data_IF_024931470422
#
_entry.id   IF_024931470422
#
_cell.length_a   1.000
_cell.length_b   1.000
_cell.length_c   1.000
_cell.angle_alpha   90.00
_cell.angle_beta   90.00
_cell.angle_gamma   90.00
#
_symmetry.space_group_name_H-M   'P 1'
#
loop_
_entity.id
_entity.type
_entity.pdbx_description
1 polymer ?
#
# COMPACT_ATOMS: atom_id res chain seq x y z
N UNK A 1 -24.17 10.31 -2.22
CA UNK A 1 -22.84 10.78 -1.52
C UNK A 1 -23.16 10.80 -0.12
N UNK A 2 -22.57 9.91 0.81
CA UNK A 2 -22.29 10.16 1.69
C UNK A 2 -21.14 10.99 2.38
N UNK A 3 -21.74 12.14 2.82
CA UNK A 3 -21.21 12.83 4.00
C UNK A 3 -21.09 13.26 5.20
N UNK A 4 -19.81 12.49 5.86
CA UNK A 4 -19.72 12.48 7.38
C UNK A 4 -20.07 14.21 8.18
N UNK A 5 -20.86 14.14 9.02
CA UNK A 5 -20.62 15.53 9.77
C UNK A 5 -19.54 15.60 10.33
N UNK A 6 -18.59 16.36 10.33
CA UNK A 6 -17.81 17.68 10.99
C UNK A 6 -16.52 17.13 11.42
N UNK A 7 -15.75 17.31 10.64
CA UNK A 7 -14.10 18.02 10.96
C UNK A 7 -13.01 18.59 10.55
N UNK A 8 -13.01 19.78 10.52
CA UNK A 8 -12.58 21.00 9.84
C UNK A 8 -10.60 20.32 9.80
N UNK A 9 -10.77 19.20 9.93
CA UNK A 9 -9.23 18.64 9.22
C UNK A 9 -9.28 17.99 8.32
N UNK A 10 -8.34 17.70 6.88
CA UNK A 10 -8.06 16.85 6.16
C UNK A 10 -7.63 15.82 6.81
N UNK A 11 -7.96 14.33 6.85
CA UNK A 11 -7.45 13.50 7.48
C UNK A 11 -6.76 12.76 6.01
N UNK A 12 -5.48 12.52 5.84
CA UNK A 12 -4.67 11.39 4.95
C UNK A 12 -4.52 9.99 5.23
N UNK A 13 -5.00 9.48 3.91
CA UNK A 13 -5.26 8.14 3.76
C UNK A 13 -3.84 7.09 3.14
N UNK A 14 -3.86 6.50 4.14
CA UNK A 14 -2.34 4.72 3.70
C UNK A 14 -3.03 4.34 2.85
N UNK A 15 -2.91 3.32 2.02
CA UNK A 15 -3.10 2.20 1.28
C UNK A 15 -1.83 0.94 1.50
N UNK A 16 -1.82 -0.10 1.91
CA UNK A 16 -1.08 -0.77 2.81
C UNK A 16 -1.36 -1.99 1.66
N UNK A 17 -0.38 -2.38 0.61
CA UNK A 17 -0.47 -3.66 0.02
C UNK A 17 0.45 -4.42 0.60
N UNK A 18 -0.07 -5.92 0.84
CA UNK A 18 1.25 -7.12 1.18
C UNK A 18 1.38 -7.57 -0.16
N UNK A 19 2.70 -7.79 -0.50
CA UNK A 19 3.35 -7.97 -1.81
C UNK A 19 4.00 -9.78 -1.63
N UNK A 20 3.77 -10.35 -2.52
CA UNK A 20 4.90 -11.44 -3.05
C UNK A 20 4.18 -12.24 -4.05
N UNK A 21 5.31 -11.98 -4.96
CA UNK A 21 4.99 -12.58 -6.58
C UNK A 21 3.90 -11.19 -7.22
N UNK A 22 3.87 -10.45 -7.21
CA UNK A 22 2.81 -9.85 -7.92
C UNK A 22 2.54 -9.22 -9.30
N UNK A 23 4.13 -9.62 -9.68
CA UNK A 23 4.71 -8.85 -10.90
C UNK A 23 3.65 -8.64 -12.08
N UNK A 24 2.59 -9.39 -12.33
CA UNK A 24 1.74 -9.00 -13.18
C UNK A 24 0.66 -7.41 -12.91
N UNK A 25 0.49 -7.69 -11.58
CA UNK A 25 -0.74 -6.88 -11.05
C UNK A 25 -0.44 -5.75 -10.49
N UNK A 26 0.76 -5.59 -9.29
CA UNK A 26 1.12 -4.77 -8.83
C UNK A 26 1.22 -3.52 -9.24
N UNK A 27 1.97 -3.09 -10.56
CA UNK A 27 1.64 -1.75 -10.85
C UNK A 27 0.56 -0.89 -11.31
N UNK A 28 -0.32 -2.08 -11.76
CA UNK A 28 -2.04 -1.68 -12.51
C UNK A 28 -2.58 -1.06 -10.83
N UNK A 29 -2.92 -1.52 -9.95
CA UNK A 29 -3.25 -1.58 -8.75
C UNK A 29 -2.73 -0.35 -8.04
N UNK A 30 -1.43 -0.05 -8.11
CA UNK A 30 -0.85 1.04 -7.65
C UNK A 30 -1.41 2.30 -8.53
N UNK A 31 -1.37 2.10 -9.39
CA UNK A 31 -2.04 3.29 -10.34
C UNK A 31 -3.45 4.11 -10.14
N UNK A 32 -4.01 2.26 -9.84
CA UNK A 32 -5.77 2.78 -9.92
C UNK A 32 -5.72 3.51 -8.18
N UNK A 33 -5.37 2.99 -7.68
CA UNK A 33 -5.51 3.44 -6.23
C UNK A 33 -4.87 4.69 -6.02
N UNK A 34 -3.76 5.37 -6.37
CA UNK A 34 -3.17 6.81 -6.78
C UNK A 34 -4.06 7.59 -7.45
N UNK A 35 -4.87 7.09 -8.88
CA UNK A 35 -5.90 7.96 -9.43
C UNK A 35 -7.20 8.21 -8.25
N UNK A 36 -7.36 7.86 -7.25
CA UNK A 36 -8.32 8.04 -6.46
C UNK A 36 -7.52 9.38 -5.08
N UNK A 37 -8.09 10.42 -5.33
CA UNK A 37 -7.62 11.70 -5.03
C UNK A 37 -7.65 11.69 -2.96
N UNK A 38 -8.58 10.79 -2.71
CA UNK A 38 -8.13 10.81 -1.02
C UNK A 38 -7.20 9.86 -0.68
N UNK A 39 -6.32 9.38 -1.72
CA UNK A 39 -5.44 8.62 -1.25
C UNK A 39 -3.91 8.91 -1.69
N UNK A 40 -3.31 9.31 0.26
CA UNK A 40 -2.15 10.48 0.25
C UNK A 40 -0.74 9.46 -0.21
N UNK A 41 -0.69 8.14 0.02
CA UNK A 41 0.19 7.25 0.44
C UNK A 41 -0.19 5.86 0.31
N UNK A 42 0.99 4.97 -0.69
CA UNK A 42 0.86 3.44 -0.82
C UNK A 42 1.99 2.79 -0.44
N UNK A 43 1.67 2.04 0.84
CA UNK A 43 3.02 1.23 0.65
C UNK A 43 2.79 -0.10 0.72
N UNK A 44 3.75 -0.59 -0.23
CA UNK A 44 3.88 -2.02 -0.62
C UNK A 44 4.83 -2.48 0.00
N UNK A 45 4.63 -3.71 0.90
CA UNK A 45 5.60 -4.51 1.61
C UNK A 45 5.73 -5.87 1.05
N UNK A 46 6.79 -6.16 0.13
CA UNK A 46 7.79 -7.38 -0.48
C UNK A 46 7.86 -7.98 0.78
N UNK A 47 6.79 -9.25 0.71
CA UNK A 47 7.28 -10.46 1.25
C UNK A 47 8.10 -11.28 1.11
N UNK A 48 9.63 -11.13 1.14
CA UNK A 48 10.58 -11.76 -0.29
C UNK A 48 9.85 -12.96 -1.50
N UNK A 49 9.41 -11.18 -2.34
CA UNK A 49 9.40 -12.19 -3.67
C UNK A 49 10.04 -12.27 -4.47
N UNK A 50 10.29 -13.48 -5.29
CA UNK A 50 11.45 -13.63 -6.10
C UNK A 50 11.18 -13.78 -7.64
N UNK A 51 10.35 -12.59 -8.11
CA UNK A 51 10.43 -12.11 -9.38
C UNK A 51 10.49 -10.84 -9.17
N UNK A 52 9.81 -10.40 -10.26
CA UNK A 52 10.15 -8.91 -10.38
C UNK A 52 9.00 -7.71 -9.96
N UNK A 53 8.29 -8.30 -8.90
CA UNK A 53 7.98 -7.53 -7.62
C UNK A 53 8.37 -6.24 -7.25
N UNK A 54 9.30 -6.22 -6.96
CA UNK A 54 10.41 -5.27 -6.18
C UNK A 54 10.74 -4.18 -6.93
N UNK A 55 11.13 -4.68 -8.36
CA UNK A 55 11.94 -3.80 -9.21
C UNK A 55 10.55 -3.20 -9.95
N UNK A 56 9.46 -3.94 -10.32
CA UNK A 56 8.59 -2.52 -10.34
C UNK A 56 7.72 -1.77 -9.44
N UNK A 57 7.93 -2.50 -8.63
CA UNK A 57 7.47 -1.08 -7.88
C UNK A 57 8.13 -0.13 -7.46
N UNK A 58 9.22 -0.46 -7.42
CA UNK A 58 10.50 0.48 -7.45
C UNK A 58 10.34 2.16 -8.27
N UNK A 59 9.69 1.83 -9.57
CA UNK A 59 9.87 2.33 -10.69
C UNK A 59 8.37 3.14 -10.76
N UNK A 60 7.67 2.96 -9.45
CA UNK A 60 5.86 3.84 -8.90
C UNK A 60 6.00 4.94 -8.32
N UNK A 61 5.86 5.34 -7.93
CA UNK A 61 5.08 6.83 -7.08
C UNK A 61 5.08 5.74 -5.53
N UNK A 62 4.76 4.38 -5.15
CA UNK A 62 4.85 3.62 -4.23
C UNK A 62 5.67 3.69 -3.38
N UNK A 63 5.67 2.99 -2.18
CA UNK A 63 6.74 3.42 -1.21
C UNK A 63 7.01 1.88 -0.94
N UNK A 64 8.36 1.11 -1.37
CA UNK A 64 8.55 -0.26 -1.43
C UNK A 64 9.57 -0.31 0.08
N UNK A 65 8.98 -1.61 1.11
CA UNK A 65 9.54 -1.99 2.00
C UNK A 65 9.28 -3.45 1.73
N UNK A 66 10.33 -3.63 2.69
CA UNK A 66 10.68 -5.12 2.77
C UNK A 66 10.69 -5.68 3.98
N UNK A 67 9.90 -6.93 4.09
CA UNK A 67 9.79 -7.98 5.35
C UNK A 67 10.29 -9.35 5.27
N UNK A 68 11.43 -9.70 5.56
CA UNK A 68 11.90 -10.81 5.52
C UNK A 68 11.18 -12.37 6.71
N UNK A 69 10.33 -11.80 7.49
CA UNK A 69 9.60 -13.17 7.90
C UNK A 69 8.53 -13.27 7.06
N UNK A 70 8.67 -14.55 5.78
CA UNK A 70 6.98 -14.86 5.41
C UNK A 70 6.42 -15.29 5.79
N UNK A 71 4.83 -14.55 5.56
CA UNK A 71 4.08 -14.60 5.85
C UNK A 71 2.94 -13.42 5.76
N UNK A 72 1.40 -13.26 5.21
CA UNK A 72 0.74 -12.35 4.73
C UNK A 72 0.98 -11.28 6.30
N UNK A 73 0.25 -12.19 7.49
CA UNK A 73 0.43 -11.50 8.45
C UNK A 73 1.26 -10.78 8.96
N UNK A 74 2.76 -11.10 8.34
CA UNK A 74 4.15 -10.29 8.57
C UNK A 74 4.41 -9.41 7.82
N UNK A 75 3.70 -9.00 6.64
CA UNK A 75 3.90 -8.20 5.56
C UNK A 75 2.73 -7.20 6.33
N UNK A 76 1.26 -7.36 6.93
CA UNK A 76 0.87 -6.53 7.15
C UNK A 76 0.73 -6.02 8.36
N UNK A 77 1.38 -6.45 9.33
CA UNK A 77 1.89 -6.20 10.45
C UNK A 77 3.28 -4.74 10.13
N UNK A 78 3.92 -5.00 9.44
CA UNK A 78 5.10 -4.59 9.32
C UNK A 78 4.76 -3.21 8.16
N UNK A 79 3.53 -3.42 6.93
CA UNK A 79 2.70 -2.26 6.79
C UNK A 79 2.15 -1.38 7.31
N UNK A 80 1.32 -1.62 8.44
CA UNK A 80 0.43 -1.30 9.47
C UNK A 80 1.64 -0.45 10.18
N UNK A 81 2.61 -0.69 10.65
CA UNK A 81 3.71 -0.01 11.46
C UNK A 81 4.36 1.37 10.89
N UNK A 82 4.26 1.22 9.13
CA UNK A 82 5.11 1.80 8.24
C UNK A 82 4.73 2.93 8.06
N UNK A 83 2.66 2.72 7.80
CA UNK A 83 1.96 3.43 7.31
C UNK A 83 2.07 5.04 7.89
N UNK A 84 1.77 5.99 7.39
CA UNK A 84 1.42 7.71 8.09
C UNK A 84 0.61 7.95 8.18
N UNK A 85 -0.37 7.72 7.64
CA UNK A 85 -1.99 8.40 7.14
C UNK A 85 -2.81 7.95 8.61
N UNK A 86 -3.62 9.11 8.72
CA UNK A 86 -4.66 9.14 10.20
C UNK A 86 -5.46 7.84 9.57
N UNK A 87 -5.79 7.52 8.56
CA UNK A 87 -6.73 6.37 8.02
C UNK A 87 -5.67 5.30 7.22
N UNK A 88 -5.71 3.52 7.86
CA UNK A 88 -5.02 2.64 6.73
C UNK A 88 -5.92 2.36 6.27
N UNK A 89 -5.64 1.79 4.75
CA UNK A 89 -6.60 0.85 4.03
C UNK A 89 -5.85 -0.46 3.88
N UNK A 90 -6.56 -1.80 4.54
CA UNK A 90 -5.25 -2.43 3.78
C UNK A 90 -6.24 -3.62 2.60
N UNK A 91 -5.45 -3.65 1.54
CA UNK A 91 -6.13 -3.91 0.06
C UNK A 91 -4.95 -4.94 -0.59
N UNK A 92 -5.24 -5.94 -1.18
CA UNK A 92 -4.77 -6.54 -2.41
C UNK A 92 -4.30 -5.78 -3.57
N UNK A 93 -3.35 -5.96 -3.64
CA UNK A 93 -2.63 -5.23 -5.56
C UNK A 93 -3.36 -6.29 -6.34
#
# INVERSE_FOLDING_TARGET
MWRAPGSSVERSVSVVFPAYNEAEGIAAAIEDFFACPAVDEIVVVDNNSSDATPAIVAETRARLVRETRQGYGFALRRGLAEAKGDYVILAEP
#
